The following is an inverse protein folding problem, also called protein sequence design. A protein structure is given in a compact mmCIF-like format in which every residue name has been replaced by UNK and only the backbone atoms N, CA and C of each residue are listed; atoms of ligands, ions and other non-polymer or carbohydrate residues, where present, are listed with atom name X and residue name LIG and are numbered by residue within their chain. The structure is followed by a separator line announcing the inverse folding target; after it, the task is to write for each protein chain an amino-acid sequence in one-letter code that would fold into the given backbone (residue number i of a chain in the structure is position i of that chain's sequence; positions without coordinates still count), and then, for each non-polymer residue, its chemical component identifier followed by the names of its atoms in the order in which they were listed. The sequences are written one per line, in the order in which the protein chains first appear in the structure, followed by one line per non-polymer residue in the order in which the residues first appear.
data_IF_217180517903
#
_entry.id   IF_217180517903
#
_cell.length_a   1.000
_cell.length_b   1.000
_cell.length_c   1.000
_cell.angle_alpha   90.00
_cell.angle_beta   90.00
_cell.angle_gamma   90.00
#
_symmetry.space_group_name_H-M   'P 1'
#
loop_
_entity.id
_entity.type
_entity.pdbx_description
1 polymer ?
#
# COMPACT_ATOMS: atom_id res chain seq x y z
N UNK A 1 22.07 -9.95 8.49
CA UNK A 1 22.19 -8.25 8.64
C UNK A 1 20.84 -7.05 8.76
N UNK A 2 19.86 -7.70 8.29
CA UNK A 2 18.42 -7.50 8.15
C UNK A 2 17.86 -7.86 9.48
N UNK A 3 16.97 -7.06 10.62
CA UNK A 3 16.25 -7.64 11.35
C UNK A 3 14.69 -7.59 10.85
N UNK A 4 13.89 -6.80 10.07
CA UNK A 4 12.53 -6.87 10.13
C UNK A 4 12.33 -6.18 8.23
N UNK A 5 11.24 -6.98 7.54
CA UNK A 5 10.79 -6.01 6.61
C UNK A 5 9.38 -5.95 6.29
N UNK A 6 9.14 -4.87 5.52
CA UNK A 6 7.16 -4.51 5.49
C UNK A 6 7.29 -4.37 4.23
N UNK A 7 6.56 -5.19 3.39
CA UNK A 7 6.25 -5.30 2.13
C UNK A 7 5.44 -4.17 1.28
N UNK A 8 5.39 -3.71 0.22
CA UNK A 8 4.48 -2.68 -0.03
C UNK A 8 4.72 -3.18 -1.83
N UNK A 9 3.39 -3.15 -2.33
CA UNK A 9 2.83 -3.29 -3.36
C UNK A 9 2.09 -1.89 -4.19
N UNK A 10 2.90 -0.81 -4.58
CA UNK A 10 2.37 0.73 -5.35
C UNK A 10 1.70 0.31 -6.61
N UNK A 11 0.72 0.94 -7.24
CA UNK A 11 0.53 0.62 -8.47
C UNK A 11 -0.59 1.79 -9.26
N UNK A 12 -1.65 1.56 -8.29
CA UNK A 12 -3.09 2.21 -7.83
C UNK A 12 -2.59 3.41 -6.96
N UNK A 13 -3.81 4.66 -7.54
CA UNK A 13 -4.55 5.71 -6.52
C UNK A 13 -5.91 5.99 -6.52
N UNK A 14 -6.59 6.35 -6.12
CA UNK A 14 -7.89 7.09 -6.15
C UNK A 14 -7.71 8.73 -5.94
N UNK A 15 -8.28 9.48 -6.87
CA UNK A 15 -8.42 11.02 -6.96
C UNK A 15 -7.07 11.88 -6.94
N UNK A 16 -5.55 10.92 -6.81
CA UNK A 16 -3.77 11.40 -6.63
C UNK A 16 -3.39 10.62 -5.28
N UNK A 17 -4.34 10.07 -4.81
CA UNK A 17 -3.58 9.52 -3.49
C UNK A 17 -3.65 8.03 -3.29
N UNK A 18 -2.48 8.01 -3.57
CA UNK A 18 -1.78 6.66 -3.41
C UNK A 18 -2.65 5.06 -2.70
N UNK A 19 -3.15 4.11 -3.32
CA UNK A 19 -3.49 2.64 -2.70
C UNK A 19 -2.49 1.91 -2.97
N UNK A 20 -2.05 1.57 -1.57
CA UNK A 20 -0.71 0.83 -0.63
C UNK A 20 -1.32 -0.15 -0.48
N UNK A 21 -0.84 -1.67 -0.64
CA UNK A 21 -0.83 -2.87 -0.43
C UNK A 21 -0.05 -3.15 0.35
N UNK A 22 -0.47 -3.60 1.93
CA UNK A 22 0.62 -3.99 3.04
C UNK A 22 0.07 -4.56 3.66
N UNK A 23 0.86 -5.04 4.38
CA UNK A 23 0.67 -5.57 5.92
C UNK A 23 0.22 -4.32 7.27
N UNK A 24 -0.56 -5.05 8.23
CA UNK A 24 -0.49 -4.05 9.06
C UNK A 24 0.74 -3.48 9.99
N UNK A 25 1.70 -4.13 9.47
CA UNK A 25 3.26 -3.82 10.19
C UNK A 25 3.58 -2.52 9.86
N UNK A 26 3.15 -1.75 8.78
CA UNK A 26 2.95 -0.88 8.47
C UNK A 26 2.40 0.32 8.67
N UNK A 27 1.14 0.24 9.37
CA UNK A 27 0.61 0.96 10.27
C UNK A 27 1.07 0.75 11.55
N UNK A 28 1.59 -0.10 12.12
CA UNK A 28 2.64 -0.23 13.48
C UNK A 28 3.51 0.88 13.45
N UNK A 29 4.47 0.37 12.33
CA UNK A 29 5.65 0.97 12.16
C UNK A 29 6.06 2.66 12.15
N UNK A 30 4.67 3.07 11.95
CA UNK A 30 4.07 4.75 11.67
C UNK A 30 3.47 4.85 13.20
N UNK A 31 2.87 3.94 14.08
CA UNK A 31 2.33 4.27 15.03
C UNK A 31 0.95 4.83 14.62
N UNK A 32 0.10 4.72 13.92
CA UNK A 32 -1.14 5.02 13.37
C UNK A 32 -1.93 4.17 14.25
N UNK A 33 -3.11 5.27 14.30
CA UNK A 33 -4.20 4.55 15.40
C UNK A 33 -5.71 4.51 14.77
N UNK A 34 -6.21 3.41 14.70
CA UNK A 34 -7.87 3.82 14.25
C UNK A 34 -8.69 4.96 14.63
N UNK A 35 -9.01 6.07 14.35
CA UNK A 35 -10.00 7.15 14.49
C UNK A 35 -11.56 6.23 14.42
N UNK A 36 -11.55 5.66 13.66
CA UNK A 36 -13.04 4.73 13.43
C UNK A 36 -13.26 3.52 12.29
N UNK A 37 -13.81 2.70 12.63
CA UNK A 37 -14.23 1.57 12.12
C UNK A 37 -13.08 0.47 12.53
N UNK A 38 -12.74 -0.05 11.51
CA UNK A 38 -11.11 -1.48 11.77
C UNK A 38 -10.06 -1.07 10.48
N UNK A 39 -9.26 -1.85 10.83
CA UNK A 39 -8.18 -1.81 9.61
C UNK A 39 -8.62 -2.98 8.46
N UNK A 40 -8.41 -3.08 7.62
CA UNK A 40 -8.56 -4.00 6.27
C UNK A 40 -8.38 -4.98 7.19
N UNK A 41 -9.11 -6.03 6.19
CA UNK A 41 -9.14 -7.66 6.66
C UNK A 41 -8.97 -8.64 5.68
N UNK A 42 -9.41 -7.55 4.38
CA UNK A 42 -10.38 -8.77 3.30
C UNK A 42 -9.92 -7.96 1.65
N UNK A 43 -9.51 -8.88 0.69
CA UNK A 43 -9.32 -8.06 -0.36
C UNK A 43 -10.31 -6.80 -0.93
N UNK A 44 -9.48 -5.98 -1.57
CA UNK A 44 -10.25 -4.78 -1.76
C UNK A 44 -10.99 -3.88 -0.49
N UNK A 45 -11.31 -4.05 0.53
CA UNK A 45 -11.33 -3.52 1.88
C UNK A 45 -10.23 -2.22 2.29
N UNK A 46 -10.22 -0.98 2.40
CA UNK A 46 -9.84 0.38 2.53
C UNK A 46 -9.61 0.52 4.27
N UNK A 47 -8.27 0.81 4.62
CA UNK A 47 -8.29 1.82 5.57
C UNK A 47 -8.00 3.35 5.58
N UNK A 48 -8.00 4.37 5.14
CA UNK A 48 -7.76 5.43 5.06
C UNK A 48 -7.09 6.13 5.65
N UNK A 49 -6.01 7.00 5.39
CA UNK A 49 -5.21 7.68 6.18
C UNK A 49 -6.19 9.04 6.46
N UNK A 50 -5.82 9.67 7.33
CA UNK A 50 -6.47 11.23 7.99
C UNK A 50 -7.17 12.09 7.05
N UNK A 51 -5.72 12.37 6.83
CA UNK A 51 -5.53 13.57 5.28
C UNK A 51 -6.22 13.01 3.93
N UNK A 52 -6.02 11.94 3.75
CA UNK A 52 -7.00 11.13 2.29
C UNK A 52 -8.89 11.27 2.48
N UNK A 53 -9.00 11.02 4.25
CA UNK A 53 -10.86 10.72 4.23
C UNK A 53 -11.19 12.15 4.42
N UNK A 54 -10.56 13.20 5.10
CA UNK A 54 -10.76 14.36 4.92
C UNK A 54 -11.01 14.88 3.69
N UNK A 55 -10.11 15.23 2.87
CA UNK A 55 -9.62 15.96 2.10
C UNK A 55 -10.83 15.40 0.69
N UNK A 56 -10.95 13.60 0.72
CA UNK A 56 -11.89 13.35 -0.46
C UNK A 56 -13.27 13.05 0.46
N UNK A 57 -13.44 13.80 1.65
CA UNK A 57 -14.59 13.63 2.52
C UNK A 57 -15.39 12.13 2.48
N UNK A 58 -14.29 11.34 2.44
CA UNK A 58 -14.65 9.64 2.41
C UNK A 58 -14.90 9.32 4.24
N UNK A 59 -16.32 8.17 4.14
CA UNK A 59 -16.99 7.40 4.93
C UNK A 59 -16.80 6.34 5.13
N UNK A 60 -17.17 5.42 6.12
CA UNK A 60 -17.04 4.35 6.55
C UNK A 60 -18.47 3.79 4.90
N UNK A 61 -17.70 2.73 4.42
CA UNK A 61 -19.09 2.67 3.56
C UNK A 61 -18.89 2.77 2.01
N UNK A 62 -18.46 4.14 2.14
CA UNK A 62 -17.83 4.77 0.66
C UNK A 62 -17.16 4.19 0.39
N UNK A 63 -17.21 3.94 -1.58
CA UNK A 63 -16.93 2.60 -2.53
C UNK A 63 -16.27 3.63 -3.40
N UNK A 64 -14.75 3.04 -4.22
CA UNK A 64 -14.24 3.86 -5.19
C UNK A 64 -13.81 3.06 -6.18
N UNK A 65 -13.31 3.34 -7.34
CA UNK A 65 -12.58 2.65 -8.34
C UNK A 65 -11.13 3.11 -8.54
N UNK A 66 -10.19 2.34 -8.37
CA UNK A 66 -8.54 2.59 -8.51
C UNK A 66 -8.28 2.64 -10.11
N UNK A 67 -7.51 3.59 -10.14
CA UNK A 67 -6.88 4.17 -11.08
C UNK A 67 -5.17 4.39 -11.40
N UNK A 68 -5.11 4.51 -12.77
CA UNK A 68 -3.26 3.95 -13.06
C UNK A 68 -3.19 6.01 -13.52
N UNK A 69 -2.08 6.18 -13.49
CA UNK A 69 -1.68 7.59 -13.57
C UNK A 69 -2.11 8.41 -12.57
N UNK A 70 -1.34 9.36 -11.69
CA UNK A 70 -1.63 10.07 -10.71
C UNK A 70 -2.55 11.39 -11.05
N UNK A 71 -2.48 12.06 -12.28
CA UNK A 71 -3.36 12.81 -12.46
C UNK A 71 -4.53 12.89 -13.57
N UNK A 72 -3.94 11.86 -14.48
CA UNK A 72 -4.93 11.89 -15.75
C UNK A 72 -5.88 10.87 -15.76
N UNK A 73 -6.17 9.94 -14.71
CA UNK A 73 -6.97 9.08 -14.58
C UNK A 73 -7.09 7.93 -15.76
N UNK A 74 -6.09 7.90 -16.81
CA UNK A 74 -6.87 7.35 -18.03
C UNK A 74 -7.26 6.07 -18.03
N UNK A 75 -6.85 5.35 -17.19
CA UNK A 75 -7.46 3.96 -16.79
C UNK A 75 -7.94 3.68 -15.87
N UNK A 76 -9.10 3.45 -15.75
CA UNK A 76 -10.11 3.42 -14.65
C UNK A 76 -10.40 2.02 -14.23
N UNK A 77 -9.71 0.57 -13.30
CA UNK A 77 -10.69 -0.10 -13.31
C UNK A 77 -11.82 -0.12 -12.58
N UNK A 78 -12.73 -0.08 -13.45
CA UNK A 78 -14.21 0.23 -12.99
C UNK A 78 -15.02 -1.13 -12.70
N UNK A 79 -14.25 -2.64 -12.71
CA UNK A 79 -14.95 -3.75 -12.83
C UNK A 79 -14.59 -4.43 -11.18
N UNK A 80 -13.51 -3.34 -10.64
CA UNK A 80 -13.73 -4.15 -9.22
C UNK A 80 -14.02 -2.51 -7.96
N UNK A 81 -14.71 -2.86 -6.93
CA UNK A 81 -14.61 -1.57 -6.21
C UNK A 81 -14.09 -1.96 -4.63
N UNK A 82 -13.24 -1.09 -4.38
CA UNK A 82 -12.98 -0.85 -3.19
C UNK A 82 -13.53 -0.29 -2.13
N UNK A 83 -13.61 -0.37 -0.95
CA UNK A 83 -15.01 -0.10 -0.18
C UNK A 83 -13.99 0.47 1.03
N UNK A 84 -14.61 1.75 2.23
CA UNK A 84 -13.93 1.88 2.96
C UNK A 84 -14.40 1.31 4.59
N UNK A 85 -13.40 0.98 4.90
CA UNK A 85 -13.62 -0.22 6.33
C UNK A 85 -13.19 0.38 7.66
N UNK A 86 -12.50 1.72 7.70
CA UNK A 86 -11.77 2.34 8.45
C UNK A 86 -11.24 3.65 7.92
N UNK A 87 -10.87 4.75 9.41
CA UNK A 87 -9.86 5.90 9.21
C UNK A 87 -9.35 5.70 10.30
N UNK A 88 -8.15 6.55 9.73
CA UNK A 88 -6.75 6.45 10.74
C UNK A 88 -6.77 7.71 11.65
N UNK A 89 -6.36 7.93 12.98
CA UNK A 89 -6.59 9.38 13.45
C UNK A 89 -4.99 9.87 12.76
N UNK A 90 -5.01 11.07 12.50
CA UNK A 90 -3.83 11.85 11.97
C UNK A 90 -2.76 11.69 13.17
N UNK A 91 -1.66 11.56 12.62
CA UNK A 91 -0.36 11.53 13.46
C UNK A 91 0.75 12.22 12.33
N UNK A 92 0.56 12.72 11.16
CA UNK A 92 1.35 13.63 10.76
C UNK A 92 1.88 13.21 9.60
N UNK A 93 2.49 11.80 9.72
CA UNK A 93 2.61 10.81 8.69
C UNK A 93 2.49 10.60 7.75
N UNK A 94 3.28 9.93 6.69
CA UNK A 94 2.85 9.56 5.53
C UNK A 94 1.97 9.04 5.16
N UNK A 95 1.35 7.76 6.52
CA UNK A 95 -0.04 6.78 6.63
C UNK A 95 -1.22 7.96 6.15
N UNK A 96 -1.45 9.17 6.89
CA UNK A 96 -2.12 10.04 7.03
C UNK A 96 -2.38 10.14 5.12
N UNK A 97 -1.76 10.11 4.10
CA UNK A 97 -1.79 10.27 2.62
C UNK A 97 -2.06 9.53 1.58
N UNK A 98 -2.39 7.95 2.81
CA UNK A 98 -2.27 6.84 2.00
C UNK A 98 -4.14 6.25 1.83
N UNK A 99 -4.15 5.36 0.77
CA UNK A 99 -5.08 4.22 1.07
C UNK A 99 -4.95 3.09 1.22
N UNK A 100 -4.61 2.58 2.54
CA UNK A 100 -4.35 0.97 3.06
C UNK A 100 -4.79 -0.07 2.71
N UNK A 101 -4.90 -1.29 1.70
CA UNK A 101 -5.20 -2.19 1.66
C UNK A 101 -4.33 -3.69 1.64
N UNK A 102 -5.05 -4.82 2.05
CA UNK A 102 -4.27 -6.29 1.65
C UNK A 102 -3.63 -5.95 0.22
N UNK A 103 -2.41 -6.74 -0.04
CA UNK A 103 -1.36 -6.71 -1.17
C UNK A 103 -2.63 -7.39 -2.19
N UNK A 104 -3.29 -8.33 -2.01
CA UNK A 104 -4.04 -8.72 -2.62
C UNK A 104 -5.06 -8.24 -3.87
N UNK A 105 -5.20 -7.09 -3.05
CA UNK A 105 -6.19 -6.30 -3.69
C UNK A 105 -5.27 -5.64 -4.82
N UNK A 106 -4.27 -5.54 -4.78
CA UNK A 106 -3.14 -4.92 -6.08
C UNK A 106 -3.25 -5.56 -7.19
N UNK A 107 -3.02 -6.83 -6.45
CA UNK A 107 -2.62 -8.36 -7.79
C UNK A 107 -4.40 -8.72 -8.74
N UNK A 108 -5.22 -8.23 -7.25
CA UNK A 108 -6.53 -8.64 -7.94
C UNK A 108 -7.54 -7.84 -8.85
N UNK A 109 -6.96 -6.65 -8.49
CA UNK A 109 -7.27 -5.17 -9.27
C UNK A 109 -6.95 -5.33 -11.03
N UNK A 110 -5.40 -6.11 -11.30
CA UNK A 110 -5.06 -6.05 -12.72
C UNK A 110 -5.46 -7.32 -13.15
N UNK A 111 -6.03 -8.18 -12.29
CA UNK A 111 -6.90 -9.56 -12.93
C UNK A 111 -7.68 -9.32 -13.92
N UNK A 112 -8.38 -10.45 -14.91
CA UNK A 112 -9.31 -10.30 -15.72
C UNK A 112 -10.17 -11.35 -15.15
N UNK A 113 -11.73 -11.33 -15.46
CA UNK A 113 -12.50 -11.90 -14.72
C UNK A 113 -12.22 -13.28 -15.67
N UNK A 114 -12.20 -14.43 -14.04
CA UNK A 114 -11.83 -15.97 -14.67
C UNK A 114 -10.04 -16.00 -14.31
N UNK A 115 -9.39 -15.17 -14.19
CA UNK A 115 -8.56 -15.44 -14.29
C UNK A 115 -7.95 -15.70 -12.31
N UNK A 116 -6.49 -16.43 -11.90
CA UNK A 116 -6.55 -16.66 -11.04
C UNK A 116 -4.68 -16.12 -11.01
N UNK A 117 -4.54 -15.42 -9.66
CA UNK A 117 -3.35 -14.64 -9.57
C UNK A 117 -1.77 -16.21 -9.17
N UNK A 118 -1.38 -16.26 -10.72
CA UNK A 118 -0.22 -16.85 -10.77
C UNK A 118 0.36 -16.50 -9.72
N UNK A 119 1.37 -17.20 -9.21
CA UNK A 119 2.57 -17.17 -7.67
C UNK A 119 3.77 -15.91 -8.48
N UNK A 120 3.48 -15.79 -9.75
CA UNK A 120 4.85 -15.35 -10.73
C UNK A 120 4.30 -13.73 -11.09
N UNK A 121 3.21 -13.90 -10.85
CA UNK A 121 2.47 -12.10 -10.58
C UNK A 121 2.22 -11.27 -9.46
N UNK A 122 2.63 -11.92 -8.01
CA UNK A 122 2.72 -11.94 -6.98
C UNK A 122 3.83 -11.25 -6.64
N UNK A 123 4.11 -9.43 -7.28
CA UNK A 123 5.07 -8.73 -7.20
C UNK A 123 5.18 -7.82 -6.26
N UNK A 124 6.06 -7.57 -5.02
CA UNK A 124 6.21 -6.63 -4.25
C UNK A 124 7.43 -5.59 -4.88
N UNK A 125 6.61 -3.98 -5.04
CA UNK A 125 7.26 -3.28 -5.78
C UNK A 125 8.60 -2.94 -4.83
N UNK A 126 8.37 -2.80 -3.60
CA UNK A 126 9.46 -2.33 -2.57
C UNK A 126 8.97 -2.83 -1.38
N UNK A 127 10.04 -3.10 -0.54
CA UNK A 127 10.25 -3.42 0.94
C UNK A 127 10.72 -2.31 1.99
N UNK A 128 10.58 -1.72 2.62
CA UNK A 128 11.24 -1.16 4.16
C UNK A 128 11.54 -1.83 4.76
N UNK A 129 13.01 -1.98 4.97
CA UNK A 129 13.62 -2.99 5.71
C UNK A 129 14.55 -2.16 6.93
N UNK A 130 14.31 -2.61 8.26
CA UNK A 130 14.78 -2.69 9.16
C UNK A 130 16.21 -3.24 9.60
N UNK A 131 17.37 -2.25 9.70
CA UNK A 131 18.54 -2.77 9.72
C UNK A 131 18.62 -3.78 11.59
N UNK A 132 19.42 -4.63 11.24
CA UNK A 132 19.86 -5.35 12.25
C UNK A 132 21.25 -5.09 13.02
N UNK A 133 21.55 -3.95 12.06
CA UNK A 133 22.59 -3.17 12.98
C UNK A 133 23.59 -2.88 11.55
N UNK A 134 24.26 -1.80 11.97
CA UNK A 134 24.78 -0.73 10.95
C UNK A 134 25.53 -0.99 9.83
N UNK A 135 26.40 -2.25 9.62
CA UNK A 135 26.88 -3.21 8.88
C UNK A 135 26.19 -3.68 7.67
N UNK A 136 24.44 -3.30 7.79
CA UNK A 136 24.07 -3.74 6.78
C UNK A 136 23.79 -2.75 5.42
N UNK A 137 24.84 -1.37 5.52
CA UNK A 137 24.27 -0.52 5.01
C UNK A 137 25.50 -1.10 4.02
N UNK A 138 26.51 -1.53 3.60
CA UNK A 138 27.47 -2.28 2.93
C UNK A 138 27.61 -3.21 2.68
N UNK A 139 26.73 -4.24 3.15
CA UNK A 139 26.33 -5.41 2.36
C UNK A 139 25.17 -5.15 1.27
N UNK A 140 23.97 -4.69 2.28
CA UNK A 140 22.48 -4.65 0.82
C UNK A 140 22.71 -4.67 -0.26
N UNK A 141 23.46 -3.24 -0.38
CA UNK A 141 24.02 -2.85 -2.25
C UNK A 141 24.38 -3.73 -2.87
N UNK A 142 25.38 -4.49 -2.60
CA UNK A 142 25.96 -5.66 -2.92
C UNK A 142 25.32 -6.92 -3.37
N UNK A 143 24.61 -7.12 -2.10
CA UNK A 143 23.40 -8.05 -2.38
C UNK A 143 22.68 -8.08 -3.43
N UNK A 144 22.27 -7.03 -4.07
CA UNK A 144 21.28 -6.76 -5.02
C UNK A 144 22.27 -6.29 -6.46
N UNK A 145 23.35 -6.25 -6.81
CA UNK A 145 23.97 -5.93 -7.71
C UNK A 145 23.60 -6.63 -8.89
N UNK A 146 23.25 -7.46 -9.32
CA UNK A 146 23.20 -8.15 -10.64
C UNK A 146 21.20 -8.59 -10.20
N UNK A 147 20.67 -7.74 -9.54
CA UNK A 147 19.22 -7.52 -9.95
C UNK A 147 19.01 -6.16 -10.19
N UNK A 148 17.61 -6.16 -10.65
CA UNK A 148 16.86 -4.78 -11.26
C UNK A 148 16.65 -3.74 -9.75
N UNK A 149 16.98 -4.25 -8.59
CA UNK A 149 16.19 -3.54 -7.26
C UNK A 149 17.46 -2.41 -6.90
N UNK A 150 16.67 -1.28 -6.68
CA UNK A 150 17.44 -0.26 -6.10
C UNK A 150 17.18 -0.42 -4.62
N UNK A 151 18.44 0.26 -3.86
CA UNK A 151 18.61 0.40 -2.31
C UNK A 151 18.71 2.00 -1.90
N UNK A 152 17.15 2.98 -1.06
CA UNK A 152 17.82 3.46 -0.71
C UNK A 152 18.34 3.86 0.70
N UNK A 153 19.03 4.30 1.30
CA UNK A 153 19.47 4.05 2.72
C UNK A 153 19.36 5.68 2.99
N UNK A 154 19.34 5.88 4.18
CA UNK A 154 18.87 7.07 4.99
C UNK A 154 20.48 7.82 5.31
#
# INVERSE_FOLDING_TARGET
YIESGIPLAYGDNHEGYRIVGTEHSYVEHYGATLAKGKLWKSPFEVTAGASVAENLGLRIGDTFFSAHGLKDQTDIHTNKTFTVVGILNSNGSVVDQLLLTPMESIWNVHLEDGEVVDAETREITAMLLKKRNPLAVLTIPNTLRETNMQVALP
#
